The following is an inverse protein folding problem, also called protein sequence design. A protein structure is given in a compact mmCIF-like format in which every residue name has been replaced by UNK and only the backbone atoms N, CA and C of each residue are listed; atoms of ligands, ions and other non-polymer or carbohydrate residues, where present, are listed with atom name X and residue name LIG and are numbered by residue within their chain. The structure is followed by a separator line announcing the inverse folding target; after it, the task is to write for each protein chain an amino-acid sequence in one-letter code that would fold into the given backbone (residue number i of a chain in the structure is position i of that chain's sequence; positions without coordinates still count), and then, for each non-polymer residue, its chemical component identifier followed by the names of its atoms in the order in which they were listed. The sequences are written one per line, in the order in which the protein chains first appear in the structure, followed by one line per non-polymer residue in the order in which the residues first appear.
data_IF_424454781312
#
_entry.id   IF_424454781312
#
_cell.length_a   1.000
_cell.length_b   1.000
_cell.length_c   1.000
_cell.angle_alpha   90.00
_cell.angle_beta   90.00
_cell.angle_gamma   90.00
#
_symmetry.space_group_name_H-M   'P 1'
#
loop_
_entity.id
_entity.type
_entity.pdbx_description
1 polymer ?
#
# COMPACT_ATOMS: atom_id res chain seq x y z
N UNK A 1 -57.04 23.94 11.22
CA UNK A 1 -56.12 22.76 10.75
C UNK A 1 -54.53 23.35 10.35
N UNK A 2 -53.71 24.13 11.31
CA UNK A 2 -52.55 24.84 10.72
C UNK A 2 -51.14 24.38 11.79
N UNK A 3 -51.43 24.74 13.19
CA UNK A 3 -50.40 25.35 14.17
C UNK A 3 -50.08 24.04 14.35
N UNK A 4 -50.32 22.95 14.37
CA UNK A 4 -50.29 21.29 15.17
C UNK A 4 -49.32 20.58 13.87
N UNK A 5 -49.24 20.37 12.48
CA UNK A 5 -48.12 20.38 11.74
C UNK A 5 -47.10 20.77 11.69
N UNK A 6 -47.13 21.93 12.31
CA UNK A 6 -45.57 22.83 12.14
C UNK A 6 -44.68 22.42 13.40
N UNK A 7 -45.63 21.91 13.90
CA UNK A 7 -44.93 22.03 15.29
C UNK A 7 -44.39 20.49 15.76
N UNK A 8 -45.17 19.31 14.93
CA UNK A 8 -44.33 18.19 15.25
C UNK A 8 -43.58 18.03 13.63
N UNK A 9 -43.48 19.07 12.29
CA UNK A 9 -42.97 18.95 11.52
C UNK A 9 -40.91 19.68 12.37
N UNK A 10 -41.20 20.49 12.89
CA UNK A 10 -39.96 21.29 13.57
C UNK A 10 -39.07 19.86 14.24
N UNK A 11 -40.24 18.77 15.16
CA UNK A 11 -39.70 18.05 16.10
C UNK A 11 -38.54 16.80 15.17
N UNK A 12 -39.53 16.36 13.99
CA UNK A 12 -39.14 15.39 13.05
C UNK A 12 -37.63 16.20 12.42
N UNK A 13 -37.61 17.05 12.04
CA UNK A 13 -36.53 18.16 11.37
C UNK A 13 -35.36 18.11 12.31
N UNK A 14 -35.21 17.78 13.81
CA UNK A 14 -34.68 18.40 14.76
C UNK A 14 -33.76 16.39 15.32
N UNK A 15 -34.82 15.54 15.29
CA UNK A 15 -34.20 14.14 15.30
C UNK A 15 -33.41 13.15 13.88
N UNK A 16 -33.82 13.83 13.19
CA UNK A 16 -33.49 13.65 12.00
C UNK A 16 -31.58 13.79 12.14
N UNK A 17 -32.10 15.53 11.76
CA UNK A 17 -30.60 16.39 12.40
C UNK A 17 -29.39 15.82 12.75
N UNK A 18 -30.11 15.64 14.07
CA UNK A 18 -28.91 14.83 15.32
C UNK A 18 -29.01 13.36 14.79
N UNK A 19 -29.62 12.60 14.03
CA UNK A 19 -29.07 10.98 13.87
C UNK A 19 -28.04 10.92 12.74
N UNK A 20 -28.05 12.35 11.51
CA UNK A 20 -27.23 12.61 10.33
C UNK A 20 -26.05 13.27 11.07
N UNK A 21 -26.04 14.50 12.11
CA UNK A 21 -24.83 14.22 12.77
C UNK A 21 -24.18 13.33 13.16
N UNK A 22 -24.63 12.25 13.90
CA UNK A 22 -24.08 11.07 15.37
C UNK A 22 -23.27 10.43 13.72
N UNK A 23 -24.05 10.01 12.93
CA UNK A 23 -23.24 9.08 11.82
C UNK A 23 -22.38 9.86 11.25
N UNK A 24 -22.24 11.25 11.09
CA UNK A 24 -20.85 11.94 9.94
C UNK A 24 -19.96 11.96 11.11
N UNK A 25 -20.19 12.17 12.48
CA UNK A 25 -19.23 12.01 13.83
C UNK A 25 -18.77 10.70 13.52
N UNK A 26 -19.31 9.31 13.87
CA UNK A 26 -18.78 8.51 13.67
C UNK A 26 -18.74 7.86 12.79
N UNK A 27 -18.94 7.93 11.82
CA UNK A 27 -18.37 7.59 10.08
C UNK A 27 -16.80 8.75 9.99
N UNK A 28 -16.86 9.35 10.95
CA UNK A 28 -15.35 10.64 10.67
C UNK A 28 -14.48 9.64 11.22
N UNK A 29 -15.12 9.22 13.16
CA UNK A 29 -14.21 8.73 13.79
C UNK A 29 -13.62 7.09 13.32
N UNK A 30 -14.89 6.24 12.81
CA UNK A 30 -14.28 5.12 11.84
C UNK A 30 -13.19 5.48 11.05
N UNK A 31 -13.97 6.14 10.34
CA UNK A 31 -12.53 6.83 9.11
C UNK A 31 -11.24 6.69 9.38
N UNK A 32 -11.16 7.61 10.43
CA UNK A 32 -9.80 7.98 10.67
C UNK A 32 -8.79 6.52 11.49
N UNK A 33 -9.63 6.21 12.35
CA UNK A 33 -9.23 4.65 12.73
C UNK A 33 -8.65 3.99 11.86
N UNK A 34 -9.68 3.59 10.96
CA UNK A 34 -9.74 3.05 9.61
C UNK A 34 -8.35 2.88 9.08
N UNK A 35 -8.25 4.57 8.83
CA UNK A 35 -7.48 5.04 7.90
C UNK A 35 -5.51 4.94 8.21
N UNK A 36 -5.58 4.68 9.58
CA UNK A 36 -4.17 4.97 10.48
C UNK A 36 -3.91 3.68 10.65
N UNK A 37 -5.42 2.96 10.93
CA UNK A 37 -4.62 1.48 10.99
C UNK A 37 -4.20 0.61 9.29
N UNK A 38 -5.05 1.32 8.34
CA UNK A 38 -4.37 1.10 6.68
C UNK A 38 -3.25 1.43 6.61
N UNK A 39 -2.94 2.89 7.34
CA UNK A 39 -1.41 3.81 7.36
C UNK A 39 -0.97 3.40 7.82
N UNK A 40 -0.84 2.33 9.06
CA UNK A 40 -0.36 1.19 10.03
C UNK A 40 0.30 0.24 9.19
N UNK A 41 0.98 0.49 7.50
CA UNK A 41 1.99 -0.38 7.42
C UNK A 41 1.68 -1.90 7.31
N UNK A 42 -0.09 -2.57 7.27
CA UNK A 42 0.24 -3.94 6.94
C UNK A 42 0.93 -4.14 5.42
N UNK A 43 1.80 -5.12 5.95
CA UNK A 43 2.48 -5.62 4.96
C UNK A 43 1.54 -6.36 3.61
N UNK A 44 0.53 -6.25 3.69
CA UNK A 44 -0.58 -6.45 2.17
C UNK A 44 -1.17 -5.35 1.57
N UNK A 45 -0.97 -3.85 2.75
CA UNK A 45 -1.24 -2.65 1.74
C UNK A 45 0.33 -2.19 0.99
N UNK A 46 1.56 -2.59 1.82
CA UNK A 46 2.91 -2.64 0.94
C UNK A 46 2.68 -3.41 -0.13
N UNK A 47 2.40 -4.57 -0.09
CA UNK A 47 2.42 -5.28 -1.54
C UNK A 47 1.41 -4.73 -2.40
N UNK A 48 -0.06 -4.47 -2.15
CA UNK A 48 -0.65 -4.11 -3.11
C UNK A 48 -0.19 -2.37 -3.65
N UNK A 49 0.49 -1.64 -2.97
CA UNK A 49 1.14 -0.38 -3.35
C UNK A 49 2.08 -0.44 -4.40
N UNK A 50 3.23 -1.65 -3.79
CA UNK A 50 4.51 -2.19 -4.81
C UNK A 50 4.12 -2.79 -6.04
N UNK A 51 3.31 -3.31 -5.82
CA UNK A 51 2.32 -4.01 -7.44
C UNK A 51 1.60 -3.60 -8.32
N UNK A 52 1.23 -2.34 -7.68
CA UNK A 52 0.56 -0.91 -8.72
C UNK A 52 1.40 -0.26 -9.26
N UNK A 53 2.41 0.12 -8.01
CA UNK A 53 3.90 0.81 -8.75
C UNK A 53 4.81 -0.22 -9.87
N UNK A 54 4.64 -1.07 -9.94
CA UNK A 54 5.98 -2.33 -10.51
C UNK A 54 4.85 -2.24 -11.99
N UNK A 55 3.37 -1.95 -11.45
CA UNK A 55 2.29 -2.77 -13.20
C UNK A 55 2.28 -1.44 -13.89
N UNK A 56 2.50 0.00 -13.13
CA UNK A 56 2.35 1.52 -13.66
C UNK A 56 3.47 1.60 -14.32
N UNK A 57 5.17 0.83 -14.02
CA UNK A 57 6.27 1.14 -14.54
C UNK A 57 6.31 0.80 -15.94
N UNK A 58 6.68 1.83 -16.91
CA UNK A 58 7.20 1.52 -18.39
C UNK A 58 7.93 0.58 -18.62
N UNK A 59 8.90 0.14 -18.16
CA UNK A 59 10.33 -0.28 -17.79
C UNK A 59 9.51 -2.17 -18.28
N UNK A 60 8.68 -2.01 -16.70
CA UNK A 60 8.56 -3.31 -16.49
C UNK A 60 7.34 -3.91 -17.18
N UNK A 61 6.30 -3.03 -17.86
CA UNK A 61 5.74 -3.30 -19.14
C UNK A 61 6.12 -4.20 -20.03
N UNK A 62 7.51 -3.30 -20.17
CA UNK A 62 8.34 -3.28 -21.47
C UNK A 62 8.70 -4.64 -21.57
N UNK A 63 9.45 -4.56 -20.47
CA UNK A 63 9.88 -6.58 -20.31
C UNK A 63 9.02 -7.56 -19.89
N UNK A 64 7.96 -7.43 -19.03
CA UNK A 64 7.22 -8.33 -18.69
C UNK A 64 5.67 -8.95 -19.47
N UNK A 65 5.69 -7.40 -20.42
CA UNK A 65 4.10 -7.62 -21.53
C UNK A 65 3.12 -7.93 -20.47
N UNK A 66 2.12 -6.71 -21.00
CA UNK A 66 0.82 -6.89 -20.26
C UNK A 66 -0.25 -8.41 -20.55
N UNK A 67 -0.54 -8.78 -19.78
CA UNK A 67 -1.00 -8.22 -18.15
C UNK A 67 -0.32 -8.76 -17.33
N UNK A 68 0.12 -8.17 -16.45
CA UNK A 68 0.64 -8.21 -15.17
C UNK A 68 0.45 -8.85 -13.95
N UNK A 69 0.40 -9.76 -13.17
CA UNK A 69 -0.12 -10.64 -12.06
C UNK A 69 0.83 -10.89 -10.95
N UNK A 70 0.67 -10.54 -9.96
CA UNK A 70 1.36 -10.37 -8.75
C UNK A 70 1.76 -12.09 -7.99
N UNK A 71 2.33 -12.78 -7.61
CA UNK A 71 2.21 -14.38 -7.05
C UNK A 71 3.26 -14.10 -5.68
N UNK A 72 3.20 -14.54 -4.77
CA UNK A 72 3.60 -14.60 -3.32
C UNK A 72 4.53 -16.13 -3.56
N UNK A 73 5.40 -16.34 -2.91
CA UNK A 73 6.49 -17.35 -2.82
C UNK A 73 5.57 -18.57 -1.90
N UNK A 74 4.79 -19.50 -2.14
CA UNK A 74 4.10 -20.65 -1.69
C UNK A 74 2.21 -19.86 -1.73
N UNK A 75 2.35 -20.75 -2.97
CA UNK A 75 0.84 -21.16 -2.83
C UNK A 75 0.56 -22.61 -3.52
N UNK A 76 0.74 -23.45 -2.39
CA UNK A 76 0.29 -24.83 -2.39
C UNK A 76 -0.68 -24.75 -1.94
N UNK A 77 -1.90 -24.90 -3.00
CA UNK A 77 -2.90 -26.15 -2.84
C UNK A 77 -4.36 -25.01 -1.46
N UNK A 78 -3.87 -24.49 -0.89
CA UNK A 78 -4.40 -23.99 0.55
C UNK A 78 -4.59 -22.87 0.51
N UNK A 79 -4.43 -21.89 -0.46
CA UNK A 79 -5.40 -20.27 -0.43
C UNK A 79 -5.07 -19.66 1.26
N UNK A 80 -3.55 -19.82 1.82
CA UNK A 80 -2.77 -18.50 2.68
C UNK A 80 -1.49 -18.34 2.40
N UNK A 81 -1.70 -16.95 1.36
CA UNK A 81 -0.88 -16.52 0.50
C UNK A 81 0.03 -15.51 1.78
N UNK A 82 0.72 -16.42 2.41
CA UNK A 82 1.62 -15.48 3.49
C UNK A 82 2.80 -14.70 2.40
N UNK A 83 2.73 -13.57 2.31
CA UNK A 83 3.70 -12.84 1.85
C UNK A 83 4.34 -12.56 2.73
N UNK A 84 5.95 -13.00 1.88
CA UNK A 84 7.10 -13.13 2.92
C UNK A 84 7.65 -11.55 2.96
N UNK A 85 7.37 -11.75 4.33
CA UNK A 85 7.76 -10.11 5.22
C UNK A 85 8.88 -10.60 5.73
N UNK A 86 9.41 -9.72 6.22
CA UNK A 86 11.46 -10.00 7.10
C UNK A 86 10.95 -8.21 7.72
N UNK A 87 10.60 -8.51 9.29
CA UNK A 87 10.85 -6.66 9.84
C UNK A 87 12.02 -6.87 10.69
N UNK A 88 12.76 -6.12 10.62
CA UNK A 88 14.11 -6.12 11.59
C UNK A 88 13.84 -5.09 11.74
N UNK A 89 15.23 -4.84 12.61
CA UNK A 89 15.61 -3.22 12.87
C UNK A 89 16.98 -3.22 12.67
N UNK A 90 17.45 -1.75 12.00
CA UNK A 90 18.65 -2.03 11.69
C UNK A 90 19.09 -0.51 11.99
N UNK A 91 20.39 0.08 12.76
CA UNK A 91 20.97 1.23 13.27
C UNK A 91 19.77 2.12 14.04
N UNK A 92 18.95 1.31 14.91
CA UNK A 92 17.49 1.78 14.99
C UNK A 92 16.71 2.32 14.52
N UNK A 93 16.30 1.92 13.24
CA UNK A 93 15.01 2.01 12.58
C UNK A 93 14.67 0.49 12.61
N UNK A 94 13.05 0.40 12.39
CA UNK A 94 12.02 -0.45 12.08
C UNK A 94 12.50 -0.55 10.62
N UNK A 95 12.93 -1.77 9.97
CA UNK A 95 12.86 -2.17 8.33
C UNK A 95 11.70 -2.89 8.39
N UNK A 96 10.92 -3.08 7.59
CA UNK A 96 10.51 -3.94 6.71
C UNK A 96 10.11 -4.30 5.23
N UNK A 97 10.93 -5.66 4.93
CA UNK A 97 11.12 -5.89 3.66
C UNK A 97 10.02 -6.88 3.56
N UNK A 98 9.72 -6.71 2.15
CA UNK A 98 8.66 -7.62 1.38
C UNK A 98 9.16 -7.99 0.35
N UNK A 99 9.30 -9.43 -0.22
CA UNK A 99 9.55 -9.92 -1.55
C UNK A 99 8.25 -10.89 -1.92
N UNK A 100 8.23 -10.86 -3.08
CA UNK A 100 6.87 -11.38 -3.93
C UNK A 100 7.62 -11.24 -5.75
N UNK A 101 6.39 -12.18 -6.33
CA UNK A 101 7.03 -11.89 -7.76
C UNK A 101 5.96 -11.71 -8.61
N UNK A 102 6.17 -10.88 -9.75
CA UNK A 102 5.06 -10.63 -10.61
C UNK A 102 5.50 -11.30 -12.33
N UNK A 103 4.58 -11.59 -13.36
CA UNK A 103 4.75 -12.10 -13.77
C UNK A 103 3.84 -11.49 -15.19
N UNK A 104 4.13 -11.47 -16.25
CA UNK A 104 3.71 -11.05 -17.91
C UNK A 104 3.70 -12.14 -18.58
N UNK A 105 3.36 -11.96 -19.71
CA UNK A 105 3.03 -12.92 -21.33
C UNK A 105 4.25 -13.52 -21.28
N UNK A 106 5.66 -12.28 -21.30
CA UNK A 106 6.95 -12.76 -21.66
C UNK A 106 7.69 -13.40 -20.82
N UNK A 107 7.78 -12.36 -19.43
CA UNK A 107 9.03 -13.07 -18.49
C UNK A 107 8.17 -12.79 -16.97
N UNK A 108 8.87 -13.46 -16.27
CA UNK A 108 8.57 -12.83 -14.54
C UNK A 108 9.86 -12.02 -14.27
N UNK A 109 9.84 -11.70 -13.12
CA UNK A 109 10.40 -10.97 -12.13
C UNK A 109 9.98 -11.09 -10.79
N UNK A 110 11.44 -11.29 -9.73
CA UNK A 110 11.10 -10.93 -8.70
C UNK A 110 11.11 -9.40 -8.25
N UNK A 111 10.49 -8.85 -7.46
CA UNK A 111 9.82 -7.63 -6.95
C UNK A 111 10.57 -8.00 -5.52
N UNK A 112 11.39 -6.91 -5.08
CA UNK A 112 11.67 -6.70 -3.73
C UNK A 112 11.62 -5.28 -3.28
N UNK A 113 10.65 -5.13 -1.81
CA UNK A 113 10.67 -3.75 -1.76
C UNK A 113 11.17 -3.29 -0.34
N UNK A 114 11.56 -2.56 0.37
CA UNK A 114 12.44 -2.44 1.13
C UNK A 114 11.34 -0.99 2.10
N UNK A 115 11.26 -1.09 3.26
CA UNK A 115 10.32 -0.02 3.75
C UNK A 115 11.12 0.87 5.12
N UNK A 116 11.49 2.10 5.50
CA UNK A 116 12.20 1.98 6.80
C UNK A 116 11.22 3.16 7.25
N UNK A 117 10.91 2.58 8.81
CA UNK A 117 9.94 3.16 9.82
C UNK A 117 10.68 5.00 10.15
N UNK A 118 10.27 5.98 9.06
CA UNK A 118 10.98 7.22 9.66
C UNK A 118 9.61 8.14 10.67
N UNK A 119 10.14 8.97 11.64
CA UNK A 119 8.85 9.62 12.17
C UNK A 119 7.57 9.22 12.35
N UNK A 120 7.41 7.80 12.31
CA UNK A 120 6.40 7.12 12.62
C UNK A 120 5.53 6.75 11.74
N UNK A 121 6.05 7.09 10.31
CA UNK A 121 5.64 6.50 9.14
C UNK A 121 6.79 5.58 8.52
N UNK A 122 6.21 4.54 7.95
CA UNK A 122 7.65 4.00 6.64
C UNK A 122 6.89 4.21 5.11
N UNK A 123 8.18 4.51 4.86
CA UNK A 123 8.63 5.10 4.10
C UNK A 123 9.49 3.91 3.04
N UNK A 124 9.36 4.15 1.72
CA UNK A 124 10.19 3.13 0.81
C UNK A 124 11.56 4.03 0.49
N UNK A 125 12.81 2.63 1.30
CA UNK A 125 13.86 2.80 1.13
C UNK A 125 14.19 2.59 -0.50
N UNK A 126 14.03 2.07 -0.95
CA UNK A 126 13.89 1.16 -2.02
C UNK A 126 12.70 -0.15 -2.85
N UNK A 127 12.33 0.20 -4.07
CA UNK A 127 11.47 -0.78 -4.91
C UNK A 127 12.33 -1.09 -5.86
N UNK A 128 12.63 -2.45 -6.36
CA UNK A 128 13.38 -3.33 -7.02
C UNK A 128 12.80 -4.21 -7.50
N UNK A 129 12.91 -4.46 -9.26
CA UNK A 129 12.25 -5.61 -9.68
C UNK A 129 13.44 -5.85 -10.54
N UNK A 130 13.52 -7.63 -10.20
CA UNK A 130 14.95 -8.41 -11.34
C UNK A 130 14.04 -8.95 -11.83
N UNK A 131 14.03 -9.08 -13.33
CA UNK A 131 13.79 -10.37 -14.57
C UNK A 131 14.66 -11.56 -14.16
N UNK A 132 13.74 -12.73 -14.06
CA UNK A 132 14.41 -13.97 -13.77
C UNK A 132 15.00 -14.32 -14.84
N UNK A 133 14.55 -13.92 -16.06
CA UNK A 133 15.07 -13.77 -17.82
C UNK A 133 16.37 -14.23 -17.89
N UNK A 134 17.24 -14.58 -18.58
CA UNK A 134 18.83 -14.20 -18.85
C UNK A 134 19.03 -13.26 -20.06
N UNK A 135 19.72 -11.98 -20.39
CA UNK A 135 20.41 -11.64 -18.91
C UNK A 135 19.49 -11.15 -18.20
N UNK A 136 19.29 -11.39 -17.03
CA UNK A 136 19.13 -10.66 -15.93
C UNK A 136 18.95 -9.05 -15.23
N UNK A 137 18.05 -8.55 -15.32
CA UNK A 137 17.88 -7.20 -15.34
C UNK A 137 17.23 -6.85 -14.07
N UNK A 138 18.02 -6.20 -13.69
CA UNK A 138 17.41 -5.43 -12.29
C UNK A 138 17.08 -3.81 -12.69
N UNK A 139 15.40 -3.32 -12.09
CA UNK A 139 14.82 -2.01 -12.14
C UNK A 139 14.74 -1.61 -11.16
N UNK A 140 14.89 -0.53 -10.69
CA UNK A 140 14.79 0.41 -9.36
C UNK A 140 13.58 1.33 -9.94
N UNK A 141 12.33 1.15 -9.59
CA UNK A 141 11.31 1.83 -9.49
C UNK A 141 11.33 3.02 -8.80
N UNK A 142 11.61 2.57 -7.31
CA UNK A 142 12.05 3.65 -6.42
C UNK A 142 13.32 2.92 -5.87
N UNK A 143 13.94 4.37 -5.74
CA UNK A 143 15.48 4.28 -5.09
C UNK A 143 15.68 5.43 -4.68
N UNK A 144 15.31 5.47 -3.07
CA UNK A 144 15.53 7.06 -2.59
C UNK A 144 16.87 7.25 -1.75
N UNK A 145 17.58 5.75 -1.73
CA UNK A 145 19.11 6.05 -1.70
C UNK A 145 20.15 6.73 -2.41
N UNK A 146 19.40 7.56 -3.62
CA UNK A 146 20.10 8.49 -4.61
C UNK A 146 20.28 9.28 -3.82
N UNK A 147 19.21 9.52 -3.02
CA UNK A 147 18.50 11.51 -2.25
C UNK A 147 20.15 11.08 -1.15
N UNK A 148 20.79 9.98 -0.61
CA UNK A 148 21.96 10.06 -0.02
C UNK A 148 23.56 10.22 -0.21
N UNK A 149 23.92 10.02 -1.78
CA UNK A 149 24.75 9.74 -2.08
C UNK A 149 25.13 11.18 -2.96
N UNK A 150 24.24 12.27 -3.01
CA UNK A 150 24.41 13.59 -3.29
C UNK A 150 24.50 14.56 -2.44
N UNK A 151 24.85 14.46 -1.16
CA UNK A 151 25.12 15.02 -0.22
C UNK A 151 26.57 14.95 0.71
N UNK A 152 27.45 13.95 0.39
CA UNK A 152 28.54 13.35 0.29
C UNK A 152 29.42 14.30 -0.48
N UNK A 153 29.42 14.91 -1.64
CA UNK A 153 30.00 15.32 -2.54
C UNK A 153 29.82 16.82 -2.71
N UNK A 154 30.33 17.59 -1.57
CA UNK A 154 30.25 18.95 -1.74
C UNK A 154 31.33 19.15 0.08
#
# INVERSE_FOLDING_TARGET
MSSEKVRDAGKTVWYTGIVVFGFLATGALLFAVIKELLWSESPQSVYSDALKKCTEYSRIKDLLGEPITGFCDGSGRRGRTNLRHNLYVKDGVEHLQIRFYIKGIRNQATVNAVMEKRNGKFEYKYLVAETENYPKEKIFIIDSRKHEMSLQEF
#
